data_IF_317837366618
#
_entry.id   IF_317837366618
#
_cell.length_a   1.000
_cell.length_b   1.000
_cell.length_c   1.000
_cell.angle_alpha   90.00
_cell.angle_beta   90.00
_cell.angle_gamma   90.00
#
_symmetry.space_group_name_H-M   'P 1'
#
loop_
_entity.id
_entity.type
_entity.pdbx_description
1 polymer ?
#
# COMPACT_ATOMS: atom_id res chain seq x y z
N UNK A 1 -13.50 -4.26 -12.44
CA UNK A 1 -12.34 -3.85 -11.69
C UNK A 1 -12.38 -4.86 -10.06
N UNK A 2 -11.57 -5.19 -9.82
CA UNK A 2 -12.14 -5.84 -7.98
C UNK A 2 -11.25 -4.32 -6.77
N UNK A 3 -12.07 -3.97 -6.00
CA UNK A 3 -11.73 -2.46 -5.74
C UNK A 3 -12.07 -3.10 -3.92
N UNK A 4 -10.53 -2.77 -2.99
CA UNK A 4 -10.53 -3.07 -1.80
C UNK A 4 -10.17 -2.06 -0.88
N UNK A 5 -11.23 -1.73 -0.32
CA UNK A 5 -10.62 -0.43 0.79
C UNK A 5 -10.16 -0.96 2.35
N UNK A 6 -9.43 -0.30 2.27
CA UNK A 6 -8.74 -0.43 3.78
C UNK A 6 -7.65 0.92 4.27
N UNK A 7 -7.56 0.81 5.42
CA UNK A 7 -7.18 1.97 6.29
C UNK A 7 -6.18 2.20 7.02
N UNK A 8 -4.42 1.53 6.47
CA UNK A 8 -3.52 1.38 6.41
C UNK A 8 -2.82 1.17 5.63
N UNK A 9 -1.32 1.02 5.56
CA UNK A 9 -0.27 1.03 4.30
C UNK A 9 -0.49 -0.67 4.21
N UNK A 10 -0.52 -1.03 6.04
CA UNK A 10 -0.46 -2.35 6.10
C UNK A 10 -1.24 -3.05 5.37
N UNK A 11 -2.16 -3.16 5.73
CA UNK A 11 -3.46 -3.87 5.28
C UNK A 11 -4.14 -3.57 4.11
N UNK A 12 -3.58 -2.69 2.97
CA UNK A 12 -3.44 -2.51 1.43
C UNK A 12 -2.39 -3.20 0.82
N UNK A 13 -0.85 -3.34 2.05
CA UNK A 13 0.08 -4.45 1.23
C UNK A 13 -0.37 -5.85 1.14
N UNK A 14 -1.20 -6.32 2.40
CA UNK A 14 -1.53 -7.84 2.58
C UNK A 14 -2.67 -7.93 1.46
N UNK A 15 -3.70 -6.82 1.50
CA UNK A 15 -4.61 -7.35 0.54
C UNK A 15 -4.16 -7.39 -0.86
N UNK A 16 -3.23 -6.53 -1.76
CA UNK A 16 -2.33 -6.67 -2.73
C UNK A 16 -1.91 -7.72 -3.07
N UNK A 17 -1.04 -8.21 -1.83
CA UNK A 17 -0.27 -9.85 -1.93
C UNK A 17 -1.39 -11.22 -1.99
N UNK A 18 -2.21 -10.76 -0.89
CA UNK A 18 -3.34 -12.03 -1.31
C UNK A 18 -4.16 -12.32 -2.64
N UNK A 19 -4.06 -11.18 -3.46
CA UNK A 19 -4.84 -10.87 -4.59
C UNK A 19 -3.98 -11.16 -5.61
N UNK A 20 -2.44 -10.69 -5.63
CA UNK A 20 -1.55 -10.88 -6.43
C UNK A 20 -1.03 -12.44 -6.66
N UNK A 21 -0.43 -12.75 -7.85
CA UNK A 21 -0.18 -13.71 -8.10
C UNK A 21 1.28 -13.96 -8.56
N UNK A 22 2.24 -14.54 -8.50
CA UNK A 22 3.34 -14.61 -8.98
C UNK A 22 4.00 -14.33 -10.91
N UNK A 23 4.50 -12.97 -10.31
CA UNK A 23 4.75 -12.39 -11.88
C UNK A 23 4.26 -10.88 -11.86
N UNK A 24 3.26 -10.97 -10.80
CA UNK A 24 2.61 -9.47 -10.61
C UNK A 24 3.29 -8.42 -9.93
N UNK A 25 3.22 -7.27 -10.53
CA UNK A 25 3.37 -6.26 -9.89
C UNK A 25 2.45 -5.32 -9.23
N UNK A 26 2.61 -5.04 -7.90
CA UNK A 26 1.96 -4.03 -7.36
C UNK A 26 2.85 -2.77 -6.62
N UNK A 27 2.44 -1.68 -7.27
CA UNK A 27 2.69 -0.17 -7.38
C UNK A 27 1.64 0.35 -6.44
N UNK A 28 2.46 1.19 -5.49
CA UNK A 28 1.93 2.54 -4.82
C UNK A 28 1.76 3.98 -5.43
N UNK A 29 0.68 4.34 -5.80
CA UNK A 29 0.51 5.56 -6.76
C UNK A 29 -0.98 6.04 -6.20
N UNK A 30 -0.52 6.23 -5.42
CA UNK A 30 -1.43 7.27 -4.35
C UNK A 30 -1.87 8.76 -5.32
N UNK A 31 -2.60 8.73 -6.50
CA UNK A 31 -2.87 10.19 -7.26
C UNK A 31 -3.54 11.42 -5.86
N UNK A 32 -3.14 11.50 -4.75
CA UNK A 32 -3.61 12.23 -3.99
C UNK A 32 -2.50 13.13 -2.66
N UNK A 33 -2.52 13.90 -2.34
CA UNK A 33 -1.64 14.77 -0.96
C UNK A 33 -1.95 14.04 0.09
N UNK A 34 -0.65 13.44 0.78
CA UNK A 34 -1.09 12.19 2.12
C UNK A 34 -1.58 12.49 3.03
N UNK A 35 -2.32 14.27 3.70
CA UNK A 35 -2.24 14.31 4.49
C UNK A 35 -3.40 13.74 5.78
N UNK A 36 -4.20 12.88 4.92
CA UNK A 36 -5.25 12.23 6.21
C UNK A 36 -4.26 10.95 7.06
N UNK A 37 -3.73 10.49 5.88
CA UNK A 37 -3.10 9.05 6.66
C UNK A 37 -1.97 9.01 6.92
N UNK A 38 -1.07 9.64 6.69
CA UNK A 38 0.43 9.82 6.73
C UNK A 38 1.07 11.21 7.35
N UNK A 39 1.91 11.70 7.70
CA UNK A 39 2.66 12.36 7.85
C UNK A 39 3.08 13.40 6.95
N UNK A 40 3.77 12.54 6.22
CA UNK A 40 3.82 13.58 4.62
C UNK A 40 4.21 12.37 3.68
N UNK A 41 4.67 12.77 1.89
CA UNK A 41 4.96 11.58 1.22
C UNK A 41 6.02 10.63 1.41
N UNK A 42 6.90 10.88 2.30
CA UNK A 42 8.35 10.14 2.66
C UNK A 42 7.52 8.62 3.64
N UNK A 43 6.95 9.48 4.71
CA UNK A 43 6.60 8.61 6.05
C UNK A 43 5.45 7.69 5.19
N UNK A 44 4.50 7.94 4.12
CA UNK A 44 4.11 6.89 3.40
C UNK A 44 5.17 5.59 2.84
N UNK A 45 5.55 7.09 1.96
CA UNK A 45 6.58 5.65 1.73
C UNK A 45 7.40 4.74 2.17
N UNK A 46 7.85 5.34 3.40
CA UNK A 46 8.22 4.42 4.22
C UNK A 46 7.83 2.82 5.14
N UNK A 47 6.72 3.23 5.39
CA UNK A 47 5.46 2.43 6.10
C UNK A 47 5.62 1.29 4.56
N UNK A 48 4.95 1.94 3.64
CA UNK A 48 4.49 1.09 2.59
C UNK A 48 5.57 -0.19 2.27
N UNK A 49 7.10 0.41 1.86
CA UNK A 49 8.52 -0.13 2.04
C UNK A 49 8.67 -1.43 3.53
N UNK A 50 7.91 -0.87 4.73
CA UNK A 50 7.98 -1.87 6.02
C UNK A 50 7.12 -2.84 5.99
N UNK A 51 5.87 -2.70 5.75
CA UNK A 51 4.92 -3.36 5.17
C UNK A 51 4.77 -4.40 4.18
N UNK A 52 5.60 -3.95 3.12
CA UNK A 52 5.82 -5.18 1.89
C UNK A 52 7.27 -5.96 2.80
N UNK A 53 8.45 -5.70 3.42
CA UNK A 53 9.52 -6.15 4.18
C UNK A 53 8.59 -7.54 5.41
N UNK A 54 7.26 -6.76 5.86
CA UNK A 54 6.91 -7.83 7.10
C UNK A 54 6.12 -9.12 6.49
N UNK A 55 5.93 -9.02 4.95
CA UNK A 55 5.18 -10.19 4.12
C UNK A 55 6.05 -11.50 4.65
#
# INVERSE_FOLDING_TARGET
>A
PVIVETDSAKKAVNASFKLSTKGDVVLLSPACASFDLFKNFEDRGTQFKEAVKEL
#
